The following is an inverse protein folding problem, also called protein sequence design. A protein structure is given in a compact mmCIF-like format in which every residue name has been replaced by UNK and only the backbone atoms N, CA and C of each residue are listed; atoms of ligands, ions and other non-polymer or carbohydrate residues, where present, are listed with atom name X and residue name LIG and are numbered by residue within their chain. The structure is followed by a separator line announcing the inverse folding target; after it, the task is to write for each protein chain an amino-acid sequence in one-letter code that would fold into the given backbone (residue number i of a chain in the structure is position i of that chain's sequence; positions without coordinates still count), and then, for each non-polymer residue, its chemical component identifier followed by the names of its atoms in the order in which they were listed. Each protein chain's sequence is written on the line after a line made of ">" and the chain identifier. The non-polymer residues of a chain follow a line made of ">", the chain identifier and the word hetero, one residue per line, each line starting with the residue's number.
data_IF_703970400510
#
_entry.id   IF_703970400510
#
_cell.length_a   1.000
_cell.length_b   1.000
_cell.length_c   1.000
_cell.angle_alpha   90.00
_cell.angle_beta   90.00
_cell.angle_gamma   90.00
#
_symmetry.space_group_name_H-M   'P 1'
#
loop_
_entity.id
_entity.type
_entity.pdbx_description
1 polymer ?
#
# COMPACT_ATOMS: atom_id res chain seq x y z
N UNK A 1 -7.92 -1.27 -25.83
CA UNK A 1 -8.98 -0.09 -25.53
C UNK A 1 -10.17 -1.14 -24.97
N UNK A 2 -11.08 -0.79 -23.90
CA UNK A 2 -12.49 -1.50 -23.03
C UNK A 2 -13.27 0.27 -22.93
N UNK A 3 -14.68 -0.44 -22.63
CA UNK A 3 -15.45 0.74 -21.87
C UNK A 3 -15.97 0.49 -20.76
N UNK A 4 -15.66 1.68 -19.86
CA UNK A 4 -16.32 1.61 -18.84
C UNK A 4 -17.55 2.39 -18.48
N UNK A 5 -18.81 2.21 -18.22
CA UNK A 5 -19.80 3.63 -18.51
C UNK A 5 -20.15 4.00 -19.63
N UNK A 6 -19.91 5.52 -19.88
CA UNK A 6 -19.35 6.26 -20.98
C UNK A 6 -18.02 6.48 -21.17
N UNK A 7 -16.90 6.08 -20.43
CA UNK A 7 -15.80 6.57 -20.62
C UNK A 7 -15.21 5.76 -21.33
N UNK A 8 -14.17 5.94 -22.46
CA UNK A 8 -13.41 4.81 -23.02
C UNK A 8 -11.47 4.61 -22.21
N UNK A 9 -11.28 3.55 -22.23
CA UNK A 9 -9.93 3.20 -21.55
C UNK A 9 -8.79 2.54 -22.88
N UNK A 10 -8.04 2.97 -22.64
CA UNK A 10 -6.78 2.23 -23.64
C UNK A 10 -5.50 1.65 -22.44
N UNK A 11 -5.00 0.68 -22.73
CA UNK A 11 -3.80 0.56 -21.97
C UNK A 11 -2.71 -0.21 -22.58
N UNK A 12 -1.79 -0.18 -22.71
CA UNK A 12 -0.70 -0.48 -23.35
C UNK A 12 0.74 -0.24 -22.38
N UNK A 13 1.06 -1.33 -22.82
CA UNK A 13 2.68 -2.14 -22.19
C UNK A 13 3.93 -0.56 -22.89
N UNK A 14 4.39 0.38 -21.74
CA UNK A 14 5.44 0.45 -22.13
C UNK A 14 6.53 -0.16 -21.49
N UNK A 15 7.82 -0.27 -22.27
CA UNK A 15 9.35 -0.64 -21.77
C UNK A 15 10.52 0.92 -21.63
N UNK A 16 10.75 0.84 -20.74
CA UNK A 16 11.82 1.81 -20.38
C UNK A 16 12.98 0.86 -19.62
N UNK A 17 14.24 1.81 -20.44
CA UNK A 17 15.52 0.84 -19.75
C UNK A 17 16.09 1.47 -18.23
N UNK A 18 16.15 0.90 -17.17
CA UNK A 18 16.33 1.66 -15.97
C UNK A 18 17.42 2.12 -15.93
N UNK A 19 18.18 3.09 -16.02
CA UNK A 19 19.83 3.06 -15.84
C UNK A 19 19.76 2.82 -14.09
N UNK A 20 20.87 1.69 -14.13
CA UNK A 20 20.97 1.60 -12.37
C UNK A 20 22.56 2.40 -12.08
N UNK A 21 22.03 3.40 -11.60
CA UNK A 21 23.06 4.44 -11.09
C UNK A 21 24.59 3.33 -10.25
N UNK A 22 25.69 3.64 -9.73
CA UNK A 22 26.48 3.15 -8.61
C UNK A 22 25.50 2.65 -7.26
N UNK A 23 25.62 1.28 -7.05
CA UNK A 23 25.12 0.65 -5.85
C UNK A 23 25.41 1.97 -4.55
N UNK A 24 24.34 1.99 -4.28
CA UNK A 24 24.50 2.45 -2.56
C UNK A 24 23.98 1.36 -1.44
N UNK A 25 24.51 1.47 -0.66
CA UNK A 25 24.43 0.83 0.52
C UNK A 25 23.37 1.31 1.58
N UNK A 26 22.39 0.84 1.53
CA UNK A 26 20.85 1.05 2.73
C UNK A 26 21.06 0.26 3.65
N UNK A 27 21.14 0.23 4.87
CA UNK A 27 20.77 -0.22 5.74
C UNK A 27 19.31 -0.32 6.11
N UNK A 28 18.69 -1.21 6.30
CA UNK A 28 17.15 -1.43 6.32
C UNK A 28 16.92 -1.87 7.64
N UNK A 29 16.16 -1.55 8.32
CA UNK A 29 15.36 -2.74 10.02
C UNK A 29 13.88 -2.07 9.71
N UNK A 30 13.38 -3.34 10.54
CA UNK A 30 11.65 -3.10 10.55
C UNK A 30 11.43 -3.49 12.27
N UNK A 31 11.00 -2.17 12.63
CA UNK A 31 10.85 -2.12 14.20
C UNK A 31 9.43 -2.10 14.10
N UNK A 32 9.06 -2.44 15.74
CA UNK A 32 7.49 -2.95 15.46
C UNK A 32 5.87 -1.89 15.09
N UNK A 33 6.89 -0.59 15.12
CA UNK A 33 6.04 0.15 14.46
C UNK A 33 6.69 1.30 13.40
N UNK A 34 7.95 1.24 13.32
CA UNK A 34 8.43 1.94 11.80
C UNK A 34 9.21 0.93 11.31
N UNK A 35 9.58 1.63 9.95
CA UNK A 35 10.68 1.14 9.05
C UNK A 35 11.83 2.16 9.08
N UNK A 36 12.99 2.02 9.22
CA UNK A 36 14.18 2.52 8.91
C UNK A 36 14.70 2.29 7.73
N UNK A 37 15.11 3.73 6.80
CA UNK A 37 16.07 3.19 6.20
C UNK A 37 17.19 4.13 6.46
N UNK A 38 18.63 3.77 6.57
CA UNK A 38 19.85 4.60 6.59
C UNK A 38 20.75 4.73 5.29
N UNK A 39 21.16 5.46 4.67
CA UNK A 39 22.37 5.63 3.72
C UNK A 39 23.36 5.20 4.66
N UNK A 40 24.40 4.22 4.43
CA UNK A 40 25.94 4.06 4.74
C UNK A 40 26.95 4.93 4.60
N UNK A 41 26.81 5.76 3.51
CA UNK A 41 27.84 6.47 3.27
C UNK A 41 27.86 7.84 3.97
N UNK A 42 26.12 8.77 3.58
CA UNK A 42 26.05 9.92 4.04
C UNK A 42 25.53 10.37 5.36
N UNK A 43 24.86 9.37 6.13
CA UNK A 43 23.98 9.09 7.32
C UNK A 43 22.85 10.06 7.00
N UNK A 44 22.64 10.36 5.78
CA UNK A 44 21.13 10.57 5.31
C UNK A 44 20.02 9.11 5.78
N UNK A 45 18.96 9.39 6.49
CA UNK A 45 18.02 8.48 7.17
C UNK A 45 16.36 8.74 6.37
N UNK A 46 15.83 7.72 6.56
CA UNK A 46 13.85 7.85 6.31
C UNK A 46 13.10 7.05 6.85
N UNK A 47 12.48 7.69 8.09
CA UNK A 47 11.70 6.83 8.98
C UNK A 47 10.33 7.17 8.46
N UNK A 48 9.78 5.56 8.68
CA UNK A 48 8.09 6.10 7.80
C UNK A 48 7.07 5.01 8.97
N UNK A 49 6.34 5.69 9.14
CA UNK A 49 5.44 5.16 10.41
C UNK A 49 4.39 4.41 9.70
N UNK A 50 4.25 2.66 10.62
CA UNK A 50 3.18 2.06 10.27
C UNK A 50 2.22 2.21 11.10
N UNK A 51 1.89 3.58 11.47
CA UNK A 51 0.56 3.89 12.58
C UNK A 51 -0.47 4.23 11.18
N UNK A 52 -0.46 4.45 10.44
CA UNK A 52 -1.10 4.23 9.09
C UNK A 52 -2.09 3.14 8.70
N UNK A 53 -0.88 2.15 8.45
CA UNK A 53 -1.30 0.78 7.98
C UNK A 53 -1.73 0.20 9.52
N UNK A 54 -1.67 0.37 10.37
CA UNK A 54 -1.90 -0.08 11.51
C UNK A 54 -3.58 0.42 11.97
N UNK A 55 -3.83 1.64 12.00
CA UNK A 55 -5.33 2.23 11.71
C UNK A 55 -5.84 1.86 10.73
N UNK A 56 -5.70 1.41 9.42
CA UNK A 56 -6.57 1.24 8.32
C UNK A 56 -6.99 -0.55 8.67
N UNK A 57 -5.53 -1.47 8.79
CA UNK A 57 -6.39 -3.33 9.21
C UNK A 57 -6.88 -3.13 10.24
N UNK A 58 -7.11 -2.30 11.23
CA UNK A 58 -8.15 -2.12 12.77
C UNK A 58 -9.41 -1.62 12.02
N UNK A 59 -9.59 -0.57 10.86
CA UNK A 59 -10.83 0.23 10.75
C UNK A 59 -11.53 -1.41 10.00
N UNK A 60 -11.17 -1.67 9.23
CA UNK A 60 -11.38 -3.04 7.94
C UNK A 60 -11.98 -3.99 8.89
N UNK A 61 -11.05 -4.31 10.42
CA UNK A 61 -11.31 -5.52 10.82
C UNK A 61 -12.78 -5.49 11.57
N UNK A 62 -12.87 -4.11 12.52
CA UNK A 62 -13.81 -3.75 13.47
C UNK A 62 -14.87 -3.39 12.11
N UNK A 63 -14.80 -2.80 10.69
CA UNK A 63 -16.27 -3.08 9.88
C UNK A 63 -16.50 -4.48 9.54
N UNK A 64 -15.59 -5.23 9.30
CA UNK A 64 -16.07 -6.99 8.65
C UNK A 64 -16.76 -7.38 10.08
N UNK A 65 -16.56 -7.43 11.39
CA UNK A 65 -16.81 -7.84 12.76
C UNK A 65 -18.34 -7.11 13.18
N UNK A 66 -18.67 -6.03 12.93
CA UNK A 66 -19.81 -5.12 13.13
C UNK A 66 -21.02 -5.76 11.75
N UNK A 67 -20.39 -5.77 10.07
CA UNK A 67 -21.45 -5.95 9.50
C UNK A 67 -21.62 -7.67 9.42
N UNK A 68 -20.84 -8.46 10.20
CA UNK A 68 -20.69 -10.10 10.59
C UNK A 68 -22.18 -10.34 11.21
N UNK A 69 -21.83 -9.51 12.24
CA UNK A 69 -22.53 -9.69 13.67
C UNK A 69 -23.96 -8.77 12.94
N UNK A 70 -24.30 -7.86 12.31
CA UNK A 70 -25.35 -7.64 11.99
C UNK A 70 -26.59 -8.33 10.73
N UNK A 71 -25.34 -9.60 9.98
CA UNK A 71 -25.92 -10.52 9.00
C UNK A 71 -26.29 -9.54 8.05
N UNK A 72 -25.23 -8.41 7.66
CA UNK A 72 -25.50 -7.80 6.62
C UNK A 72 -24.36 -8.19 5.67
N UNK A 73 -24.35 -9.73 4.90
CA UNK A 73 -23.68 -9.99 3.86
C UNK A 73 -23.52 -9.22 2.64
N UNK A 74 -24.33 -8.62 2.16
CA UNK A 74 -24.25 -7.76 0.74
C UNK A 74 -23.23 -6.12 1.31
N UNK A 75 -22.92 -5.82 2.51
CA UNK A 75 -22.62 -4.80 2.53
C UNK A 75 -21.12 -5.59 2.64
N UNK A 76 -20.82 -6.58 3.61
CA UNK A 76 -19.53 -7.49 3.98
C UNK A 76 -19.07 -7.19 2.69
N UNK A 77 -19.68 -8.03 1.22
CA UNK A 77 -19.29 -7.96 -0.02
C UNK A 77 -18.97 -7.14 -0.57
N UNK A 78 -19.52 -6.26 -0.29
CA UNK A 78 -19.14 -4.49 -1.02
C UNK A 78 -18.47 -4.19 -0.17
N UNK A 79 -17.57 -4.35 0.55
CA UNK A 79 -16.34 -3.92 1.01
C UNK A 79 -15.16 -4.39 0.54
N UNK A 80 -15.45 -5.68 -0.20
CA UNK A 80 -14.27 -6.63 -0.81
C UNK A 80 -12.94 -6.65 -0.32
N UNK A 81 -12.03 -6.16 -1.94
CA UNK A 81 -10.53 -6.08 -1.32
C UNK A 81 -10.02 -4.09 -1.34
N UNK A 82 -11.22 -3.59 -0.60
CA UNK A 82 -10.51 -2.30 0.00
C UNK A 82 -9.29 -2.15 0.89
N UNK A 83 -9.03 -2.84 1.53
CA UNK A 83 -8.01 -2.74 2.87
C UNK A 83 -6.66 -2.68 1.86
N UNK A 84 -6.75 -4.43 1.01
CA UNK A 84 -5.78 -4.16 0.24
C UNK A 84 -5.43 -3.27 -0.64
N UNK A 85 -5.96 -2.36 -1.41
CA UNK A 85 -5.86 -1.45 -2.06
C UNK A 85 -4.80 -0.77 -1.08
N UNK A 86 -6.17 0.06 0.08
CA UNK A 86 -5.17 1.28 0.64
C UNK A 86 -3.76 0.61 1.11
N UNK A 87 -4.02 -0.59 1.89
CA UNK A 87 -2.40 -1.36 2.58
C UNK A 87 -1.76 -1.47 1.17
N UNK A 88 -1.61 -1.56 -0.18
CA UNK A 88 -0.79 -1.58 -1.77
C UNK A 88 -0.63 -0.20 -1.81
N UNK A 89 -1.32 1.11 -1.05
CA UNK A 89 -1.05 2.05 -2.04
C UNK A 89 0.01 3.08 -1.28
N UNK A 90 -0.02 2.54 0.67
CA UNK A 90 0.76 2.83 1.71
C UNK A 90 1.99 2.16 1.15
N UNK A 91 2.28 1.10 0.87
CA UNK A 91 3.66 0.66 0.88
C UNK A 91 3.92 1.27 -0.66
N UNK A 92 3.01 1.52 -1.75
CA UNK A 92 3.93 2.40 -3.18
C UNK A 92 4.01 3.66 -2.33
N UNK A 93 4.29 4.00 -1.52
CA UNK A 93 4.21 5.80 -0.92
C UNK A 93 5.37 5.61 -0.33
N UNK A 94 5.78 4.19 0.10
CA UNK A 94 7.23 4.15 1.41
C UNK A 94 8.36 3.52 0.54
N UNK A 95 7.85 2.96 -0.91
CA UNK A 95 8.68 2.53 -1.82
C UNK A 95 9.57 3.97 -2.66
#
# INVERSE_FOLDING_TARGET
>A
VYRQGDDWFCTFTVEYDAETGDETAIGVDIGHNHLLAVDAETGESMLVSGREAKYVRRKYRSLRESLSEAGALRARNRVGNKEGRQIRDLNHKAS
#
